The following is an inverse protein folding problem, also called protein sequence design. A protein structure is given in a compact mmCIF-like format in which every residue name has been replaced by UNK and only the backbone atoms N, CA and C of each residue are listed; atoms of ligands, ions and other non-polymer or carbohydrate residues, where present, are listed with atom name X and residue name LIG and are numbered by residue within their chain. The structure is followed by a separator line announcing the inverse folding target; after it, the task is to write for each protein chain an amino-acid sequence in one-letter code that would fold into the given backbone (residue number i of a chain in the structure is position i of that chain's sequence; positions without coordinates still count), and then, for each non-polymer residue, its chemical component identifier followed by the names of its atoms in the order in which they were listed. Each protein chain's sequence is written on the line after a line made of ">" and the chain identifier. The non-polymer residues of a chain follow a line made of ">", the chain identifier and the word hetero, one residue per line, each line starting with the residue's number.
data_IF_635121947758
#
_entry.id   IF_635121947758
#
_cell.length_a   1.000
_cell.length_b   1.000
_cell.length_c   1.000
_cell.angle_alpha   90.00
_cell.angle_beta   90.00
_cell.angle_gamma   90.00
#
_symmetry.space_group_name_H-M   'P 1'
#
loop_
_entity.id
_entity.type
_entity.pdbx_description
1 polymer ?
#
# COMPACT_ATOMS: atom_id res chain seq x y z
N UNK A 1 -9.16 -16.89 -26.77
CA UNK A 1 -8.28 -16.26 -27.82
C UNK A 1 -7.65 -17.67 -28.04
N UNK A 2 -7.69 -18.11 -28.94
CA UNK A 2 -6.47 -19.28 -29.82
C UNK A 2 -6.10 -18.77 -30.69
N UNK A 3 -4.71 -18.84 -30.60
CA UNK A 3 -4.32 -18.62 -32.11
C UNK A 3 -3.39 -17.23 -32.43
N UNK A 4 -2.68 -16.70 -31.38
CA UNK A 4 -2.26 -15.45 -30.85
C UNK A 4 -0.52 -15.68 -30.85
N UNK A 5 0.08 -14.83 -31.90
CA UNK A 5 1.46 -15.08 -31.96
C UNK A 5 2.27 -13.72 -31.79
N UNK A 6 2.54 -13.19 -30.70
CA UNK A 6 3.41 -11.57 -30.73
C UNK A 6 4.55 -11.54 -31.13
N UNK A 7 5.01 -11.14 -32.41
CA UNK A 7 6.26 -10.93 -32.19
C UNK A 7 7.09 -9.52 -32.12
N UNK A 8 8.07 -9.44 -31.78
CA UNK A 8 8.85 -8.17 -31.28
C UNK A 8 10.50 -8.44 -31.35
N UNK A 9 11.34 -7.29 -31.42
CA UNK A 9 12.56 -7.04 -31.00
C UNK A 9 12.53 -7.41 -29.64
N UNK A 10 14.09 -8.38 -29.71
CA UNK A 10 14.66 -8.53 -28.27
C UNK A 10 14.77 -7.34 -27.45
N UNK A 11 14.16 -7.25 -26.14
CA UNK A 11 14.15 -6.26 -25.04
C UNK A 11 16.26 -5.73 -25.55
N UNK A 12 16.56 -4.35 -24.92
CA UNK A 12 17.52 -4.48 -24.87
C UNK A 12 18.04 -4.60 -23.35
N UNK A 13 17.23 -4.52 -22.10
CA UNK A 13 16.82 -4.70 -20.66
C UNK A 13 15.47 -5.18 -20.85
N UNK A 14 15.60 -6.59 -19.87
CA UNK A 14 14.48 -6.68 -18.96
C UNK A 14 14.78 -7.17 -17.49
N UNK A 15 14.02 -6.67 -16.55
CA UNK A 15 14.53 -6.58 -15.12
C UNK A 15 12.91 -7.51 -14.60
N UNK A 16 13.83 -8.90 -14.09
CA UNK A 16 12.13 -9.80 -13.76
C UNK A 16 12.63 -10.08 -12.22
N UNK A 17 11.71 -10.01 -11.34
CA UNK A 17 11.97 -10.60 -9.88
C UNK A 17 12.10 -11.76 -9.88
N UNK A 18 11.22 -12.31 -8.50
CA UNK A 18 12.16 -13.94 -8.28
C UNK A 18 10.74 -14.87 -9.05
N UNK A 19 9.65 -14.04 -9.00
CA UNK A 19 8.54 -15.24 -9.64
C UNK A 19 8.92 -14.90 -11.25
N UNK A 20 9.63 -14.64 -11.92
CA UNK A 20 9.60 -14.14 -12.76
C UNK A 20 8.80 -12.35 -13.67
N UNK A 21 8.37 -12.00 -12.90
CA UNK A 21 7.59 -10.86 -13.02
C UNK A 21 7.96 -9.51 -13.50
N UNK A 22 7.51 -8.50 -14.36
CA UNK A 22 8.82 -7.52 -15.05
C UNK A 22 8.87 -6.64 -13.32
N UNK A 23 9.83 -6.43 -13.08
CA UNK A 23 10.25 -5.45 -11.76
C UNK A 23 11.19 -4.40 -11.79
N UNK A 24 11.22 -3.25 -11.68
CA UNK A 24 12.45 -2.45 -11.62
C UNK A 24 12.05 -1.10 -10.52
N UNK A 25 13.44 -0.77 -9.66
CA UNK A 25 13.11 0.28 -9.23
C UNK A 25 13.68 1.48 -9.82
N UNK A 26 12.81 2.55 -9.81
CA UNK A 26 13.70 4.04 -10.67
C UNK A 26 14.17 3.83 -12.18
N UNK A 27 13.87 2.83 -12.32
CA UNK A 27 14.13 2.54 -14.26
C UNK A 27 13.21 1.29 -14.91
N UNK A 28 13.45 1.79 -16.18
CA UNK A 28 12.20 0.74 -16.48
C UNK A 28 12.69 -0.79 -16.58
N UNK A 29 11.21 -1.72 -16.39
CA UNK A 29 11.82 -3.22 -16.33
C UNK A 29 12.17 -3.54 -17.69
N UNK A 30 11.15 -2.88 -18.59
CA UNK A 30 11.58 -3.31 -20.13
C UNK A 30 11.83 -2.13 -21.11
N UNK A 31 12.95 -2.29 -21.81
CA UNK A 31 13.32 -1.08 -22.85
C UNK A 31 13.75 -1.97 -23.87
N UNK A 32 13.31 -1.49 -25.32
CA UNK A 32 13.14 -2.20 -26.68
C UNK A 32 14.54 -1.06 -27.10
N UNK A 33 14.67 -1.04 -28.65
CA UNK A 33 15.14 -0.64 -29.47
C UNK A 33 15.09 0.75 -30.12
N UNK A 34 13.73 0.98 -30.05
CA UNK A 34 12.58 1.66 -30.73
C UNK A 34 12.68 2.80 -29.64
N UNK A 35 13.22 2.80 -28.25
CA UNK A 35 12.91 3.56 -27.48
C UNK A 35 11.79 3.41 -26.63
N UNK A 36 11.01 2.46 -26.96
CA UNK A 36 9.59 2.03 -25.83
C UNK A 36 9.81 1.72 -24.29
N UNK A 37 9.74 1.93 -23.47
CA UNK A 37 9.90 1.61 -21.97
C UNK A 37 8.58 1.23 -21.41
N UNK A 38 9.41 0.19 -20.47
CA UNK A 38 7.89 -0.21 -19.54
C UNK A 38 8.38 -0.37 -17.53
N UNK A 39 7.50 0.50 -16.82
CA UNK A 39 8.09 0.60 -15.78
C UNK A 39 7.21 -0.54 -15.19
N UNK A 40 7.52 -1.21 -13.98
CA UNK A 40 6.81 -2.15 -13.72
C UNK A 40 7.34 -2.24 -12.08
N UNK A 41 6.08 -2.71 -10.91
CA UNK A 41 6.22 -2.88 -9.80
C UNK A 41 5.89 -4.22 -9.83
N UNK A 42 6.70 -5.78 -9.20
CA UNK A 42 5.98 -7.25 -9.39
C UNK A 42 5.46 -7.40 -10.16
N UNK A 43 5.27 -7.16 -11.42
CA UNK A 43 4.70 -7.39 -12.45
C UNK A 43 3.55 -6.45 -13.00
N UNK A 44 2.95 -5.93 -12.13
CA UNK A 44 2.27 -4.83 -12.26
C UNK A 44 2.86 -3.19 -12.82
N UNK A 45 2.14 -2.52 -14.30
CA UNK A 45 2.61 -1.85 -15.04
C UNK A 45 2.44 -0.26 -13.90
N UNK A 46 3.23 0.23 -13.95
CA UNK A 46 3.48 1.62 -13.25
C UNK A 46 3.53 2.65 -14.63
N UNK A 47 2.52 3.72 -14.50
CA UNK A 47 3.01 4.78 -15.31
C UNK A 47 4.12 5.42 -14.61
N UNK A 48 4.93 6.19 -15.97
CA UNK A 48 6.10 6.78 -15.91
C UNK A 48 6.40 7.67 -14.94
N UNK A 49 5.40 8.55 -14.48
CA UNK A 49 5.53 9.47 -13.39
C UNK A 49 6.60 8.75 -12.07
N UNK A 50 5.71 7.47 -12.14
CA UNK A 50 6.08 6.74 -10.77
C UNK A 50 7.34 5.53 -11.23
N UNK A 51 7.33 5.10 -11.88
CA UNK A 51 8.62 4.27 -12.18
C UNK A 51 9.73 5.10 -12.30
N UNK A 52 9.90 5.95 -12.62
CA UNK A 52 10.99 7.21 -13.15
C UNK A 52 11.88 6.71 -11.30
N UNK A 53 10.85 6.95 -10.02
CA UNK A 53 11.98 7.27 -8.91
C UNK A 53 11.61 5.67 -7.84
N UNK A 54 13.04 5.76 -7.57
CA UNK A 54 12.74 4.75 -6.83
C UNK A 54 11.87 4.49 -5.25
N UNK A 55 10.84 3.02 -4.91
CA UNK A 55 9.93 3.48 -4.24
C UNK A 55 10.82 4.45 -3.03
N UNK A 56 11.42 4.77 -2.37
CA UNK A 56 12.37 5.29 -1.44
C UNK A 56 11.03 6.72 -1.30
N UNK A 57 10.92 7.26 -2.75
CA UNK A 57 11.08 8.64 -2.95
C UNK A 57 9.59 8.85 -3.60
N UNK A 58 8.89 7.32 -3.54
CA UNK A 58 7.45 7.70 -3.57
C UNK A 58 6.64 8.60 -2.51
N UNK A 59 5.86 9.41 -3.11
CA UNK A 59 4.56 10.01 -2.28
C UNK A 59 3.46 9.89 -1.88
N UNK A 60 3.13 9.74 -0.39
CA UNK A 60 1.46 9.34 -0.26
C UNK A 60 0.58 10.17 -0.32
N UNK A 61 1.03 11.61 -1.33
CA UNK A 61 0.11 12.09 -1.93
C UNK A 61 -0.67 11.47 -3.38
N UNK A 62 0.25 10.78 -3.83
CA UNK A 62 -0.12 9.62 -5.29
C UNK A 62 -1.39 8.95 -5.03
N UNK A 63 -1.68 8.36 -3.56
CA UNK A 63 -2.58 7.91 -3.39
C UNK A 63 -4.15 8.46 -3.50
N UNK A 64 -4.18 9.70 -3.39
CA UNK A 64 -5.56 10.75 -3.53
C UNK A 64 -5.84 11.00 -4.77
N UNK A 65 -4.95 11.07 -5.98
CA UNK A 65 -5.40 11.28 -7.13
C UNK A 65 -5.25 9.75 -8.15
N UNK A 66 -4.89 8.43 -7.63
CA UNK A 66 -5.02 7.15 -8.48
C UNK A 66 -6.02 6.78 -8.26
N UNK A 67 -6.83 6.68 -8.82
CA UNK A 67 -7.98 5.85 -9.47
C UNK A 67 -8.08 4.32 -9.50
N UNK A 68 -6.70 3.93 -9.65
CA UNK A 68 -6.47 2.17 -10.16
C UNK A 68 -6.33 1.35 -9.19
N UNK A 69 -7.35 0.41 -8.62
CA UNK A 69 -6.94 0.16 -7.17
C UNK A 69 -5.54 -0.87 -7.27
N UNK A 70 -5.33 -0.98 -8.63
CA UNK A 70 -4.11 -2.37 -8.61
C UNK A 70 -2.87 -0.85 -8.11
N UNK A 71 -2.68 0.07 -8.67
CA UNK A 71 -1.50 0.66 -8.00
C UNK A 71 -1.74 1.50 -7.25
N UNK A 72 -2.84 1.67 -6.47
CA UNK A 72 -2.82 2.18 -5.19
C UNK A 72 -2.54 1.27 -4.06
N UNK A 73 -2.49 0.06 -4.45
CA UNK A 73 -2.17 -1.84 -3.54
C UNK A 73 -0.78 -1.29 -3.62
N UNK A 74 0.15 -1.12 -5.02
CA UNK A 74 1.53 -0.75 -4.58
C UNK A 74 2.12 0.48 -3.82
N UNK A 75 1.47 1.60 -4.47
CA UNK A 75 1.46 2.59 -3.47
C UNK A 75 1.18 2.14 -1.68
N UNK A 76 0.84 1.62 -1.42
CA UNK A 76 0.31 1.26 -0.34
C UNK A 76 1.62 0.66 0.59
N UNK A 77 1.52 -0.84 -0.68
CA UNK A 77 2.56 -1.92 0.37
C UNK A 77 4.46 -0.82 0.12
N UNK A 78 4.70 -0.17 -0.82
CA UNK A 78 5.65 0.21 -1.06
C UNK A 78 6.09 1.50 0.05
N UNK A 79 4.95 2.28 0.44
CA UNK A 79 5.31 3.08 0.61
C UNK A 79 4.71 2.88 2.66
N UNK A 80 4.06 1.83 2.65
CA UNK A 80 3.29 1.98 4.12
C UNK A 80 2.82 2.92 4.34
N UNK A 81 1.63 2.01 5.79
CA UNK A 81 0.75 2.99 6.19
C UNK A 81 1.26 3.97 7.28
N UNK A 82 2.78 4.24 8.01
CA UNK A 82 2.99 4.67 9.35
C UNK A 82 3.63 6.36 8.09
N UNK A 83 4.31 6.24 7.12
CA UNK A 83 4.78 7.28 6.37
C UNK A 83 3.04 7.49 5.82
N UNK A 84 2.61 6.87 5.13
CA UNK A 84 0.94 7.77 4.49
C UNK A 84 0.25 8.72 5.71
N UNK A 85 0.30 7.93 6.47
CA UNK A 85 -0.50 8.56 7.94
C UNK A 85 0.31 10.01 8.33
N UNK A 86 1.40 9.98 8.54
CA UNK A 86 2.36 10.78 8.91
C UNK A 86 2.43 12.23 7.44
N UNK A 87 2.69 11.44 5.90
CA UNK A 87 2.97 12.74 5.30
C UNK A 87 1.18 13.07 4.37
N UNK A 88 -0.14 12.24 5.08
CA UNK A 88 -1.32 12.79 4.65
C UNK A 88 -2.11 13.46 5.69
N UNK A 89 -3.21 14.07 5.83
CA UNK A 89 -4.08 14.32 6.29
C UNK A 89 -5.00 13.11 7.04
N UNK A 90 -4.99 13.27 8.38
CA UNK A 90 -5.84 11.77 8.91
C UNK A 90 -6.44 12.21 9.66
N UNK A 91 -8.25 11.75 9.44
CA UNK A 91 -9.20 11.75 10.75
C UNK A 91 -9.09 11.02 11.52
N UNK A 92 -8.86 11.39 12.95
CA UNK A 92 -9.34 10.67 14.44
C UNK A 92 -10.78 10.29 14.09
N UNK A 93 -11.08 9.21 14.22
CA UNK A 93 -12.28 8.46 14.41
C UNK A 93 -12.81 8.50 15.76
N UNK A 94 -11.65 7.43 16.16
CA UNK A 94 -11.71 7.28 17.86
C UNK A 94 -10.38 7.18 18.21
N UNK A 95 -10.65 6.88 19.57
CA UNK A 95 -9.74 6.45 20.41
C UNK A 95 -9.73 5.76 21.72
N UNK A 96 -9.19 4.43 21.78
CA UNK A 96 -9.28 3.67 23.16
C UNK A 96 -7.85 3.18 23.17
N UNK A 97 -7.69 3.35 24.76
CA UNK A 97 -6.13 3.06 25.04
C UNK A 97 -4.83 3.61 24.50
N UNK A 98 -4.34 2.88 24.23
CA UNK A 98 -3.25 2.69 22.88
C UNK A 98 -3.43 3.03 21.57
N UNK A 99 -4.68 2.91 21.33
CA UNK A 99 -5.38 2.51 20.06
C UNK A 99 -5.79 3.40 19.56
N UNK A 100 -5.73 4.05 18.06
CA UNK A 100 -6.25 5.42 17.51
C UNK A 100 -7.02 4.88 15.85
N UNK A 101 -8.37 4.64 15.33
CA UNK A 101 -8.65 4.81 14.87
C UNK A 101 -8.56 6.05 13.73
N UNK A 102 -7.93 5.66 12.81
CA UNK A 102 -7.67 7.08 11.70
C UNK A 102 -8.19 6.26 10.37
N UNK A 103 -8.72 7.51 9.82
CA UNK A 103 -9.06 7.87 8.37
C UNK A 103 -8.16 8.61 7.58
N UNK A 104 -8.18 7.99 6.64
CA UNK A 104 -7.33 8.83 5.22
C UNK A 104 -8.60 9.75 4.68
N UNK A 105 -8.08 10.97 4.71
CA UNK A 105 -9.44 11.97 4.35
C UNK A 105 -9.10 11.95 2.91
N UNK A 106 -9.63 11.01 2.39
CA UNK A 106 -9.44 11.18 0.53
C UNK A 106 -11.19 11.15 0.24
N UNK A 107 -11.11 12.64 -0.62
CA UNK A 107 -12.61 13.21 -1.10
C UNK A 107 -12.42 12.16 -2.86
N UNK A 108 -12.01 11.54 -3.02
CA UNK A 108 -12.51 10.18 -3.69
C UNK A 108 -13.12 9.46 -3.81
N UNK A 109 -14.60 9.44 -4.92
CA UNK A 109 -15.34 8.49 -4.83
C UNK A 109 -14.90 7.01 -4.62
N UNK A 110 -14.07 6.88 -3.68
CA UNK A 110 -13.66 5.28 -3.50
C UNK A 110 -13.60 5.03 -2.19
N UNK A 111 -13.58 3.90 -1.79
CA UNK A 111 -13.71 3.15 -0.34
C UNK A 111 -12.60 3.73 0.43
N UNK A 112 -13.32 4.21 1.62
CA UNK A 112 -12.22 5.08 2.82
C UNK A 112 -11.12 3.68 2.95
N UNK A 113 -10.15 4.57 3.58
CA UNK A 113 -8.51 3.99 4.48
C UNK A 113 -8.97 4.20 5.52
N UNK A 114 -9.44 2.99 6.51
CA UNK A 114 -9.33 2.86 7.78
C UNK A 114 -8.36 2.16 8.22
N UNK A 115 -7.58 2.86 9.12
CA UNK A 115 -5.99 2.42 9.71
C UNK A 115 -6.21 2.63 11.40
N UNK A 116 -5.81 1.31 11.99
CA UNK A 116 -5.87 1.12 13.06
C UNK A 116 -4.11 1.34 13.55
N UNK A 117 -4.18 2.59 14.35
CA UNK A 117 -2.91 3.11 14.59
C UNK A 117 -2.67 2.49 16.24
N UNK A 118 -1.60 1.91 16.52
CA UNK A 118 -1.32 1.44 18.24
C UNK A 118 -0.15 1.58 18.53
N UNK A 119 0.63 2.06 19.55
CA UNK A 119 1.25 2.73 19.97
C UNK A 119 1.93 1.59 21.43
N UNK A 120 2.99 0.33 21.02
CA UNK A 120 3.34 -0.03 22.25
C UNK A 120 3.79 0.53 23.23
N UNK A 121 3.09 0.26 24.69
CA UNK A 121 3.75 1.06 25.86
C UNK A 121 4.72 0.69 26.28
N UNK A 122 5.33 -0.44 26.26
CA UNK A 122 6.86 -0.73 26.43
C UNK A 122 7.90 -0.47 25.96
N UNK A 123 8.08 -0.29 24.62
CA UNK A 123 8.83 0.22 23.54
C UNK A 123 8.73 1.56 23.22
N UNK A 124 7.70 2.01 22.98
CA UNK A 124 7.32 3.30 21.82
C UNK A 124 7.00 2.89 20.64
N UNK A 125 7.45 1.99 20.10
CA UNK A 125 6.94 1.78 18.73
C UNK A 125 5.74 1.93 17.85
N UNK A 126 5.42 2.39 17.07
CA UNK A 126 4.05 2.45 16.44
C UNK A 126 3.99 1.47 15.41
N UNK A 127 2.78 0.78 15.45
CA UNK A 127 1.93 -0.04 14.30
C UNK A 127 1.18 0.59 14.05
N UNK A 128 0.48 -0.06 12.38
CA UNK A 128 -0.19 0.91 11.61
C UNK A 128 -0.71 -0.63 10.89
N UNK A 129 -1.95 -0.49 11.10
CA UNK A 129 -2.68 -1.91 10.17
C UNK A 129 -3.75 -0.82 9.73
N UNK A 130 -4.14 -1.51 8.39
CA UNK A 130 -5.62 -1.65 7.82
C UNK A 130 -6.49 -1.97 8.40
N UNK A 131 -7.82 -1.37 8.55
CA UNK A 131 -9.21 -2.37 8.85
C UNK A 131 -10.05 -2.31 8.14
N UNK A 132 -11.57 -3.09 7.91
CA UNK A 132 -12.15 -2.64 7.14
C UNK A 132 -12.84 -1.37 7.61
N UNK A 133 -13.45 -0.84 6.33
CA UNK A 133 -13.92 0.22 6.37
C UNK A 133 -15.59 1.03 6.75
N UNK A 134 -16.01 -0.62 7.69
CA UNK A 134 -17.30 -0.81 8.31
C UNK A 134 -17.44 -0.52 9.61
N UNK A 135 -16.20 -0.53 10.12
CA UNK A 135 -15.64 -0.56 11.49
C UNK A 135 -15.56 1.08 12.17
N UNK A 136 -16.14 1.06 13.06
CA UNK A 136 -16.78 2.39 13.40
C UNK A 136 -15.72 3.02 14.95
N UNK A 137 -15.30 2.31 15.71
CA UNK A 137 -14.49 2.45 17.04
C UNK A 137 -13.19 1.79 16.93
N UNK A 138 -12.02 2.36 17.72
CA UNK A 138 -10.91 1.80 17.79
C UNK A 138 -10.83 0.28 18.46
N UNK A 139 -11.69 -0.04 19.55
CA UNK A 139 -11.94 -1.27 20.29
C UNK A 139 -12.51 -2.27 19.62
N UNK A 140 -12.99 -1.91 18.40
CA UNK A 140 -13.67 -2.91 17.40
C UNK A 140 -12.73 -3.10 16.45
N UNK A 141 -11.66 -2.26 15.72
CA UNK A 141 -10.75 -2.35 15.25
C UNK A 141 -9.92 -3.36 15.41
N UNK A 142 -9.55 -3.23 16.81
CA UNK A 142 -8.32 -4.34 17.64
C UNK A 142 -8.67 -5.18 18.05
N UNK A 143 -10.46 -5.34 18.44
CA UNK A 143 -10.77 -6.95 18.36
C UNK A 143 -10.62 -7.40 16.81
N UNK A 144 -10.90 -7.09 15.83
CA UNK A 144 -11.09 -7.38 14.68
C UNK A 144 -9.15 -7.59 14.07
N UNK A 145 -8.61 -7.10 14.52
CA UNK A 145 -6.58 -7.25 14.31
C UNK A 145 -6.70 -8.63 15.24
N UNK A 146 -6.94 -9.12 16.20
CA UNK A 146 -7.29 -9.97 17.04
C UNK A 146 -7.90 -11.11 16.84
N UNK A 147 -8.43 -11.29 15.73
CA UNK A 147 -9.22 -12.16 15.33
C UNK A 147 -10.77 -12.50 16.23
N UNK A 148 -11.20 -11.29 16.23
CA UNK A 148 -12.43 -11.61 17.23
C UNK A 148 -12.41 -11.59 19.42
N UNK A 149 -10.95 -11.50 19.70
CA UNK A 149 -10.36 -11.79 20.79
C UNK A 149 -10.72 -10.36 21.29
N UNK A 150 -11.34 -9.90 22.11
CA UNK A 150 -11.62 -8.74 22.80
C UNK A 150 -10.50 -8.30 23.57
N UNK A 151 -9.93 -6.97 23.85
CA UNK A 151 -9.38 -6.46 24.09
C UNK A 151 -8.90 -6.87 25.85
N UNK A 152 -10.26 -6.92 26.39
CA UNK A 152 -9.72 -7.32 28.05
C UNK A 152 -9.49 -8.84 28.39
N UNK A 153 -9.34 -9.68 27.47
CA UNK A 153 -9.08 -10.63 27.05
C UNK A 153 -7.61 -11.21 26.98
N UNK A 154 -6.54 -9.52 26.57
CA UNK A 154 -5.18 -9.93 25.92
C UNK A 154 -4.29 -10.54 27.30
N UNK A 155 -4.99 -10.03 28.77
CA UNK A 155 -4.41 -10.51 29.83
C UNK A 155 -4.52 -11.71 30.44
N UNK A 156 -5.27 -12.91 30.04
CA UNK A 156 -5.49 -13.84 30.91
C UNK A 156 -4.38 -15.05 30.23
N UNK A 157 -3.05 -14.87 29.95
CA UNK A 157 -2.13 -15.95 29.71
C UNK A 157 -0.93 -15.27 30.60
N UNK A 158 -1.33 -16.05 31.93
CA UNK A 158 -0.24 -16.17 32.40
C UNK A 158 0.56 -17.70 32.66
#
# INVERSE_FOLDING_TARGET
>A
MRRLCIICDRPRKLLLDDEYRPHAEGTPAIEFADGYSLYANHGVRLPEEYGIFSPQKWEAKWLLSTKNAELRRVLIQEIGYEKICQDLQTLEIDTWQEYTLLRIDDDADIEPILILKMICPSTGNIHTLRVPPDINSAKEAISWVNWGIYPEEFYIQT
#
